data_IF_726760163809
#
_entry.id   IF_726760163809
#
_cell.length_a   1.000
_cell.length_b   1.000
_cell.length_c   1.000
_cell.angle_alpha   90.00
_cell.angle_beta   90.00
_cell.angle_gamma   90.00
#
_symmetry.space_group_name_H-M   'P 1'
#
loop_
_entity.id
_entity.type
_entity.pdbx_description
1 polymer ?
#
# COMPACT_ATOMS: atom_id res chain seq x y z
N UNK A 1 -15.89 -4.62 2.85
CA UNK A 1 -14.35 -4.42 3.70
C UNK A 1 -14.17 -3.23 3.92
N UNK A 2 -13.83 -3.12 5.28
CA UNK A 2 -13.23 -2.12 5.73
C UNK A 2 -11.75 -1.55 5.00
N UNK A 3 -11.24 -1.30 3.87
CA UNK A 3 -10.19 -0.43 3.69
C UNK A 3 -9.92 -0.11 4.79
N UNK A 4 -8.50 0.52 5.60
CA UNK A 4 -7.81 1.42 6.15
C UNK A 4 -7.73 2.28 5.05
N UNK A 5 -7.83 3.79 5.53
CA UNK A 5 -8.21 4.87 5.06
C UNK A 5 -6.76 5.39 4.10
N UNK A 6 -6.71 6.02 2.86
CA UNK A 6 -5.57 6.25 2.64
C UNK A 6 -6.23 8.34 3.64
N UNK A 7 -4.74 8.33 4.04
CA UNK A 7 -4.90 10.02 4.95
C UNK A 7 -4.29 10.89 4.63
N UNK A 8 -4.75 12.05 4.84
CA UNK A 8 -4.17 13.11 4.06
C UNK A 8 -3.96 14.14 5.19
N UNK A 9 -2.56 15.27 5.53
CA UNK A 9 -2.82 15.65 6.72
C UNK A 9 -1.96 16.92 6.11
N UNK A 10 -2.34 18.17 4.80
CA UNK A 10 -1.55 19.23 5.12
C UNK A 10 -1.28 20.16 6.46
N UNK A 11 -0.22 20.86 6.27
CA UNK A 11 0.08 21.84 7.54
C UNK A 11 0.10 23.03 6.38
N UNK A 12 -0.78 24.20 6.85
CA UNK A 12 -1.48 25.21 6.49
C UNK A 12 -1.14 26.29 7.72
N UNK A 13 -0.77 27.60 6.99
CA UNK A 13 -0.80 28.72 8.05
C UNK A 13 -1.44 29.96 7.24
N UNK A 14 -1.80 30.31 8.12
CA UNK A 14 -2.80 31.82 7.90
C UNK A 14 -1.88 32.62 8.05
N UNK A 15 -2.10 34.21 7.77
CA UNK A 15 -0.80 35.15 7.80
C UNK A 15 -1.72 36.42 7.71
N UNK A 16 -3.17 36.40 7.59
CA UNK A 16 -3.97 37.13 7.33
C UNK A 16 -5.30 37.06 8.12
N UNK A 17 -6.02 37.82 9.31
CA UNK A 17 -7.05 37.37 9.81
C UNK A 17 -8.66 37.33 8.09
N UNK A 18 -9.04 36.12 8.47
CA UNK A 18 -10.25 35.76 7.67
C UNK A 18 -10.79 34.60 7.92
N UNK A 19 -12.24 34.59 7.26
CA UNK A 19 -12.69 33.13 6.92
C UNK A 19 -12.22 32.40 5.56
N UNK A 20 -11.37 31.35 5.88
CA UNK A 20 -10.98 30.40 4.94
C UNK A 20 -11.45 29.28 4.90
N UNK A 21 -11.70 28.84 3.47
CA UNK A 21 -12.45 27.53 3.01
C UNK A 21 -11.34 26.84 1.85
N UNK A 22 -11.16 25.60 2.56
CA UNK A 22 -9.90 24.70 1.48
C UNK A 22 -11.23 23.56 1.53
N UNK A 23 -10.89 23.02 0.04
CA UNK A 23 -11.66 21.71 -0.70
C UNK A 23 -10.09 20.64 -0.31
N UNK A 24 -10.28 19.79 0.43
CA UNK A 24 -9.14 18.48 0.29
C UNK A 24 -10.20 17.58 -0.53
N UNK A 25 -9.35 17.23 -1.94
CA UNK A 25 -9.94 16.59 -2.32
C UNK A 25 -8.72 14.98 -2.90
N UNK A 26 -9.62 13.66 -2.38
CA UNK A 26 -8.66 12.53 -2.29
C UNK A 26 -9.41 11.85 -3.46
N UNK A 27 -8.51 11.33 -4.29
CA UNK A 27 -8.70 10.26 -5.57
C UNK A 27 -10.56 10.57 -5.64
N UNK A 28 -11.40 12.05 -5.72
CA UNK A 28 -12.61 12.45 -6.32
C UNK A 28 -13.12 12.51 -5.14
N UNK A 29 -13.24 12.36 -4.01
CA UNK A 29 -13.55 12.92 -2.77
C UNK A 29 -13.37 13.76 -2.06
N UNK A 30 -14.39 14.77 -2.30
CA UNK A 30 -13.99 15.93 -1.59
C UNK A 30 -14.48 16.32 -0.12
N UNK A 31 -13.17 16.72 0.75
CA UNK A 31 -13.80 17.11 2.20
C UNK A 31 -13.37 18.87 2.17
N UNK A 32 -14.45 19.30 2.40
CA UNK A 32 -14.66 21.05 2.52
C UNK A 32 -14.08 20.85 3.83
N UNK A 33 -13.26 22.06 4.50
CA UNK A 33 -12.98 22.20 5.29
C UNK A 33 -13.26 23.83 6.07
N UNK A 34 -12.99 24.57 6.88
CA UNK A 34 -12.90 25.93 6.93
C UNK A 34 -12.49 26.33 8.47
N UNK A 35 -11.73 27.30 8.30
CA UNK A 35 -11.04 27.77 9.23
C UNK A 35 -11.36 29.61 9.60
N UNK A 36 -11.95 30.19 10.59
CA UNK A 36 -11.93 31.77 10.85
C UNK A 36 -11.53 31.87 11.92
N UNK A 37 -10.31 33.01 11.52
CA UNK A 37 -9.62 33.49 12.34
C UNK A 37 -9.73 35.09 12.88
N UNK A 38 -10.81 35.39 12.35
CA UNK A 38 -11.75 36.69 12.92
C UNK A 38 -11.36 37.28 14.40
N UNK A 39 -12.08 35.50 14.63
CA UNK A 39 -11.91 35.79 16.46
C UNK A 39 -10.57 35.43 17.16
N UNK A 40 -9.72 35.00 16.57
CA UNK A 40 -8.54 34.61 17.25
C UNK A 40 -7.79 35.50 17.68
N UNK A 41 -6.95 35.73 18.52
CA UNK A 41 -6.12 36.93 19.02
C UNK A 41 -4.85 37.18 18.35
N UNK A 42 -4.49 36.17 17.05
CA UNK A 42 -3.24 36.62 16.39
C UNK A 42 -4.08 36.39 15.01
N UNK A 43 -3.34 37.04 13.84
CA UNK A 43 -3.73 37.22 12.13
C UNK A 43 -2.89 35.85 11.94
N UNK A 44 -2.34 35.20 12.46
CA UNK A 44 -1.38 33.81 12.04
C UNK A 44 -1.85 32.96 12.91
N UNK A 45 -2.52 31.39 12.29
CA UNK A 45 -2.29 30.44 13.14
C UNK A 45 -1.97 29.00 12.28
N UNK A 46 -2.04 28.34 12.76
CA UNK A 46 -1.22 26.87 12.17
C UNK A 46 -2.97 26.65 12.08
N UNK A 47 -3.05 25.33 11.11
CA UNK A 47 -4.14 24.29 11.02
C UNK A 47 -3.74 23.29 9.84
N UNK A 48 -4.34 22.24 10.85
CA UNK A 48 -3.84 20.62 10.27
C UNK A 48 -5.54 19.81 9.94
N UNK A 49 -5.84 20.45 9.28
CA UNK A 49 -7.04 19.67 8.54
C UNK A 49 -6.61 18.18 8.33
N UNK A 50 -7.48 17.25 8.61
CA UNK A 50 -7.29 15.92 8.28
C UNK A 50 -8.33 15.63 6.49
N UNK A 51 -8.21 14.75 5.58
CA UNK A 51 -8.67 13.87 4.77
C UNK A 51 -8.48 12.53 4.61
N UNK A 52 -9.64 11.81 4.51
CA UNK A 52 -9.57 10.32 4.50
C UNK A 52 -10.21 9.54 3.55
N UNK A 53 -9.93 8.53 3.02
CA UNK A 53 -10.79 7.93 1.53
C UNK A 53 -10.45 6.56 2.08
N UNK A 54 -11.23 5.55 1.72
CA UNK A 54 -11.02 4.02 2.15
C UNK A 54 -10.54 3.67 0.99
N UNK A 55 -9.47 3.15 1.02
CA UNK A 55 -8.68 2.69 -0.26
C UNK A 55 -6.79 2.96 -0.29
N UNK A 56 -6.75 3.19 -1.55
CA UNK A 56 -5.67 3.73 -2.02
C UNK A 56 -5.44 5.10 -2.80
N UNK A 57 -4.74 6.36 -2.59
CA UNK A 57 -5.38 7.18 -3.68
C UNK A 57 -4.22 7.44 -4.58
N UNK A 58 -4.42 8.03 -5.69
CA UNK A 58 -3.05 8.11 -6.84
C UNK A 58 -2.98 9.96 -7.24
N UNK A 59 -4.46 10.57 -6.20
CA UNK A 59 -4.35 12.04 -6.36
C UNK A 59 -4.64 12.71 -5.21
N UNK A 60 -3.79 13.97 -5.15
CA UNK A 60 -4.57 15.09 -4.31
C UNK A 60 -4.30 16.15 -4.53
N UNK A 61 -5.43 17.08 -4.21
CA UNK A 61 -5.66 17.78 -4.41
C UNK A 61 -6.15 19.14 -3.44
N UNK A 62 -5.35 19.62 -3.11
CA UNK A 62 -5.67 21.36 -2.50
C UNK A 62 -6.32 22.29 -3.27
N UNK A 63 -7.65 22.84 -2.58
CA UNK A 63 -8.06 24.01 -3.70
C UNK A 63 -8.14 25.09 -2.58
N UNK A 64 -7.71 26.23 -2.31
CA UNK A 64 -8.02 27.66 -1.46
C UNK A 64 -9.39 27.71 -2.42
N UNK A 65 -10.68 27.86 -1.49
CA UNK A 65 -11.39 28.57 -1.93
C UNK A 65 -11.81 29.90 -2.39
N UNK A 66 -11.87 30.92 -3.01
CA UNK A 66 -11.91 32.20 -2.89
C UNK A 66 -12.76 33.00 -2.21
N UNK A 67 -12.57 34.50 -0.55
CA UNK A 67 -13.71 34.76 -0.05
C UNK A 67 -13.59 35.70 -0.33
N UNK A 68 -14.54 36.63 0.53
CA UNK A 68 -15.13 38.32 -0.03
C UNK A 68 -13.51 39.17 0.66
N UNK A 69 -12.74 38.65 0.86
CA UNK A 69 -11.50 39.11 1.34
C UNK A 69 -10.48 39.05 1.06
N UNK A 70 -9.34 39.85 0.78
CA UNK A 70 -8.11 39.49 0.60
C UNK A 70 -7.26 38.76 1.55
N UNK A 71 -6.97 37.53 1.26
CA UNK A 71 -6.29 36.76 2.17
C UNK A 71 -5.34 35.93 1.50
N UNK A 72 -4.49 35.09 2.39
CA UNK A 72 -3.30 34.49 1.88
C UNK A 72 -3.31 32.92 2.80
N UNK A 73 -2.51 32.04 2.20
CA UNK A 73 -2.42 30.81 3.30
C UNK A 73 -1.08 30.00 2.18
N UNK A 74 -0.51 29.75 3.26
CA UNK A 74 1.06 29.34 3.10
C UNK A 74 0.61 27.73 3.07
N UNK A 75 1.29 26.86 2.49
CA UNK A 75 0.86 25.00 2.77
C UNK A 75 2.97 24.97 3.32
N UNK A 76 2.48 24.75 4.47
CA UNK A 76 4.47 24.12 4.74
C UNK A 76 4.68 23.12 4.73
N UNK A 77 3.80 22.18 4.51
CA UNK A 77 4.42 20.63 4.49
C UNK A 77 3.00 20.06 4.12
N UNK A 78 3.19 18.82 4.01
CA UNK A 78 1.65 17.50 3.12
C UNK A 78 2.49 16.20 4.19
N UNK A 79 1.48 15.72 5.13
CA UNK A 79 1.73 14.43 5.33
C UNK A 79 0.62 13.66 4.52
N UNK A 80 0.80 11.89 4.23
CA UNK A 80 0.43 11.57 3.45
C UNK A 80 0.58 10.07 3.52
N UNK A 81 -0.48 8.91 4.31
CA UNK A 81 -0.22 7.88 4.53
C UNK A 81 -0.96 7.46 4.11
N UNK A 82 -0.44 6.40 3.75
CA UNK A 82 -1.57 5.41 2.52
C UNK A 82 -1.05 3.59 3.07
N UNK A 83 -2.17 3.07 2.82
CA UNK A 83 -2.34 1.56 3.36
C UNK A 83 -1.48 0.74 2.51
N UNK A 84 -0.75 0.13 2.12
CA UNK A 84 -0.38 -1.04 1.66
C UNK A 84 -1.00 -2.07 1.84
N UNK A 85 -1.88 -2.73 1.17
CA UNK A 85 -2.64 -4.20 1.81
C UNK A 85 -1.94 -5.51 0.96
N UNK A 86 -2.19 -6.51 1.80
CA UNK A 86 -1.09 -7.53 1.51
C UNK A 86 -2.17 -8.66 2.05
N UNK A 87 -2.95 -9.17 0.39
CA UNK A 87 -3.69 -10.11 0.93
C UNK A 87 -2.92 -11.84 0.85
N UNK A 88 -2.96 -12.45 1.92
CA UNK A 88 -2.36 -13.92 1.96
C UNK A 88 -2.81 -15.39 2.03
N UNK A 89 -4.30 -15.15 1.19
CA UNK A 89 -5.00 -16.40 1.09
C UNK A 89 -4.78 -17.32 1.88
N UNK A 90 -5.06 -16.98 3.78
CA UNK A 90 -5.20 -18.11 4.54
C UNK A 90 -3.58 -19.05 4.50
N UNK A 91 -2.36 -18.49 4.18
CA UNK A 91 -1.15 -18.79 3.91
C UNK A 91 -0.04 -17.73 4.34
N UNK A 92 1.25 -19.03 4.80
CA UNK A 92 2.12 -17.84 5.11
C UNK A 92 2.69 -17.17 3.66
N UNK A 93 3.93 -16.46 3.92
CA UNK A 93 4.44 -15.36 2.66
C UNK A 93 5.14 -15.27 3.53
N UNK A 94 6.53 -14.91 2.66
CA UNK A 94 7.69 -13.81 3.05
C UNK A 94 7.73 -12.58 1.98
N UNK A 95 7.23 -11.16 2.07
CA UNK A 95 7.67 -10.00 1.61
C UNK A 95 8.26 -9.23 1.96
N UNK A 96 8.91 -8.77 1.01
CA UNK A 96 9.80 -7.39 1.56
C UNK A 96 9.06 -5.88 1.51
N UNK A 97 9.67 -5.18 2.43
CA UNK A 97 8.61 -4.04 2.42
C UNK A 97 9.53 -2.90 1.67
N UNK A 98 9.38 -1.48 1.51
CA UNK A 98 9.94 -0.61 0.59
C UNK A 98 10.32 0.73 1.26
N UNK A 99 11.88 0.94 0.83
CA UNK A 99 12.32 2.50 1.90
C UNK A 99 11.48 3.73 1.59
N UNK A 100 11.17 4.08 2.69
CA UNK A 100 10.20 4.93 3.05
C UNK A 100 9.28 4.61 4.45
N UNK A 101 8.93 5.55 5.11
CA UNK A 101 7.54 5.21 5.92
C UNK A 101 6.76 4.41 5.50
N UNK A 102 5.97 3.09 5.83
CA UNK A 102 4.60 2.94 5.19
C UNK A 102 3.78 2.04 6.15
N UNK A 103 2.59 2.26 6.34
CA UNK A 103 1.79 1.59 6.84
C UNK A 103 1.41 0.21 6.29
N UNK A 104 1.44 -0.75 6.96
CA UNK A 104 0.91 -2.45 6.01
C UNK A 104 -0.20 -2.75 6.95
N UNK A 105 -1.30 -3.14 5.97
CA UNK A 105 -2.20 -3.98 6.35
C UNK A 105 -2.18 -5.45 5.79
N UNK A 106 -2.13 -6.60 6.92
CA UNK A 106 -2.39 -8.01 6.44
C UNK A 106 -3.46 -7.89 6.22
N UNK A 107 -4.24 -9.48 5.59
CA UNK A 107 -5.52 -9.87 5.61
C UNK A 107 -5.25 -10.85 4.73
N UNK A 108 -6.48 -12.07 5.29
CA UNK A 108 -6.85 -13.15 5.36
C UNK A 108 -5.53 -14.00 5.85
N UNK A 109 -5.19 -13.62 6.62
CA UNK A 109 -3.85 -14.47 7.91
C UNK A 109 -4.65 -15.40 8.22
N UNK A 110 -3.64 -16.66 7.94
CA UNK A 110 -3.64 -18.06 8.75
C UNK A 110 -4.14 -17.75 10.06
N UNK A 111 -4.81 -18.94 10.65
CA UNK A 111 -5.00 -19.01 11.57
C UNK A 111 -3.84 -19.55 12.80
N UNK A 112 -3.60 -18.76 14.01
CA UNK A 112 -2.61 -18.72 14.42
C UNK A 112 -1.07 -18.10 13.59
N UNK A 113 -1.33 -17.66 13.18
CA UNK A 113 0.17 -16.90 12.72
C UNK A 113 0.66 -15.88 13.08
N UNK A 114 2.33 -16.28 13.01
CA UNK A 114 3.21 -15.07 13.68
C UNK A 114 3.49 -14.16 12.73
N UNK A 115 4.05 -13.12 13.07
CA UNK A 115 4.85 -12.19 11.99
C UNK A 115 6.13 -12.18 12.96
N UNK A 116 7.22 -12.20 11.83
CA UNK A 116 8.30 -11.97 12.01
C UNK A 116 9.36 -10.87 11.01
N UNK A 117 10.04 -9.90 11.59
CA UNK A 117 10.83 -9.28 11.13
C UNK A 117 12.13 -10.45 10.66
N UNK A 118 12.43 -10.38 9.41
CA UNK A 118 13.49 -11.47 8.95
C UNK A 118 14.77 -10.48 8.39
N UNK A 119 14.78 -9.68 8.28
CA UNK A 119 15.99 -8.54 7.75
C UNK A 119 17.13 -9.22 8.04
N UNK A 120 17.58 -9.73 9.38
CA UNK A 120 18.58 -10.33 9.34
C UNK A 120 18.32 -12.05 9.77
N UNK A 121 18.06 -12.92 8.78
CA UNK A 121 17.84 -14.06 8.96
C UNK A 121 18.44 -14.79 9.80
N UNK A 122 19.40 -14.34 10.83
CA UNK A 122 20.42 -15.19 11.86
C UNK A 122 19.80 -14.66 12.78
N UNK A 123 18.66 -13.42 12.96
CA UNK A 123 18.47 -13.11 14.27
C UNK A 123 16.79 -12.49 13.85
N UNK A 124 15.62 -12.96 13.67
CA UNK A 124 14.29 -13.17 13.32
C UNK A 124 13.72 -12.68 14.28
N UNK A 125 12.97 -11.27 14.60
CA UNK A 125 12.47 -11.03 15.16
C UNK A 125 10.95 -10.65 15.43
N UNK A 126 10.52 -11.67 16.30
CA UNK A 126 8.70 -11.21 16.05
C UNK A 126 8.43 -10.12 16.19
N UNK A 127 7.36 -9.71 15.59
CA UNK A 127 6.45 -8.85 15.46
C UNK A 127 5.26 -9.18 16.56
N UNK A 128 5.15 -8.18 17.90
CA UNK A 128 3.75 -8.11 18.44
C UNK A 128 3.54 -6.69 18.49
N UNK A 129 1.84 -6.89 19.03
CA UNK A 129 1.36 -5.44 18.88
C UNK A 129 0.62 -5.07 17.94
N UNK A 130 0.56 -5.90 17.05
CA UNK A 130 -0.46 -5.61 15.79
C UNK A 130 -1.92 -5.38 16.24
N UNK A 131 -1.99 -4.39 15.86
CA UNK A 131 -4.00 -4.08 16.11
C UNK A 131 -3.96 -3.68 14.70
N UNK A 132 -5.87 -4.50 14.49
CA UNK A 132 -6.37 -4.59 13.15
C UNK A 132 -5.53 -5.30 12.05
N UNK A 133 -4.40 -6.28 12.38
CA UNK A 133 -3.74 -6.88 11.38
C UNK A 133 -2.78 -5.78 10.26
N UNK A 134 -2.48 -4.69 11.10
CA UNK A 134 -1.79 -3.42 10.81
C UNK A 134 -0.25 -2.92 11.60
N UNK A 135 0.82 -2.63 10.55
CA UNK A 135 1.63 -2.20 11.37
C UNK A 135 2.10 -0.89 10.78
N UNK A 136 3.15 -0.23 11.07
CA UNK A 136 3.77 0.90 10.43
C UNK A 136 5.73 0.23 10.68
N UNK A 137 6.50 1.03 9.37
CA UNK A 137 7.72 0.36 9.49
C UNK A 137 8.52 1.42 8.69
N UNK A 138 9.88 1.68 8.94
CA UNK A 138 10.75 2.59 8.05
C UNK A 138 11.82 2.92 8.74
N UNK A 139 12.62 3.80 8.34
CA UNK A 139 12.68 4.34 6.83
C UNK A 139 13.74 3.03 5.58
N UNK A 140 14.13 2.01 6.29
CA UNK A 140 14.61 1.20 5.93
C UNK A 140 14.00 0.22 5.32
N UNK A 141 14.10 -0.72 4.02
CA UNK A 141 13.22 -1.56 3.48
C UNK A 141 13.62 -3.20 4.74
N UNK A 142 12.51 -3.44 4.95
CA UNK A 142 12.92 -4.84 6.04
C UNK A 142 11.73 -6.16 4.88
N UNK A 143 12.79 -7.14 5.75
CA UNK A 143 11.93 -8.80 4.61
C UNK A 143 10.82 -9.15 5.92
N UNK A 144 10.35 -10.16 5.39
CA UNK A 144 9.14 -9.96 6.55
C UNK A 144 8.46 -11.64 6.55
N UNK A 145 8.44 -12.32 7.56
CA UNK A 145 7.89 -13.81 6.94
C UNK A 145 6.78 -13.85 8.12
N UNK A 146 5.33 -14.07 7.01
CA UNK A 146 4.47 -14.77 8.49
C UNK A 146 4.22 -16.03 7.87
N UNK A 147 4.52 -17.02 9.12
CA UNK A 147 4.46 -18.40 9.65
C UNK A 147 3.04 -18.38 10.11
N UNK A 148 2.53 -19.93 10.44
CA UNK A 148 1.36 -20.47 10.86
C UNK A 148 1.87 -21.38 11.77
N UNK A 149 1.35 -21.73 13.16
CA UNK A 149 1.13 -22.53 13.94
C UNK A 149 1.56 -24.24 13.79
N UNK A 150 0.97 -24.84 12.59
CA UNK A 150 0.40 -26.06 11.52
C UNK A 150 1.67 -26.47 10.45
N UNK A 151 1.61 -25.66 10.19
CA UNK A 151 2.99 -25.62 9.39
C UNK A 151 4.23 -24.89 8.66
N UNK A 152 5.33 -24.85 9.17
CA UNK A 152 6.50 -24.02 8.40
C UNK A 152 6.96 -24.92 6.81
N UNK A 153 6.48 -25.40 6.42
CA UNK A 153 6.36 -26.07 5.13
C UNK A 153 5.68 -26.08 4.40
N UNK A 154 5.88 -24.63 3.22
CA UNK A 154 4.87 -24.80 2.11
C UNK A 154 4.60 -25.99 1.39
N UNK A 155 3.54 -26.71 1.21
CA UNK A 155 3.16 -28.02 0.60
C UNK A 155 2.64 -27.70 -0.77
N UNK A 156 3.62 -27.26 -1.65
CA UNK A 156 3.41 -27.70 -3.05
C UNK A 156 2.00 -28.33 -3.20
N UNK A 157 1.07 -27.62 -4.04
CA UNK A 157 0.11 -28.34 -4.58
C UNK A 157 0.63 -28.71 -6.16
N UNK A 158 0.47 -30.27 -5.86
CA UNK A 158 1.00 -31.09 -7.23
C UNK A 158 -0.50 -31.34 -7.63
N UNK A 159 -0.68 -30.49 -8.95
CA UNK A 159 -1.86 -30.51 -9.94
C UNK A 159 -1.45 -31.89 -10.86
N UNK A 160 -1.66 -32.61 -10.88
CA UNK A 160 -1.53 -33.69 -12.03
C UNK A 160 -1.38 -33.08 -13.73
N UNK A 161 -1.15 -32.66 -14.46
CA UNK A 161 -1.20 -32.68 -15.61
C UNK A 161 -2.23 -33.47 -16.24
N UNK A 162 -3.26 -33.16 -17.16
CA UNK A 162 -3.57 -34.56 -18.19
C UNK A 162 -2.06 -34.17 -19.16
N UNK A 163 -1.76 -35.66 -19.19
CA UNK A 163 -0.75 -35.49 -20.54
C UNK A 163 -1.29 -35.27 -21.73
N UNK A 164 -0.59 -34.51 -22.78
CA UNK A 164 -0.99 -34.51 -23.74
C UNK A 164 -0.74 -35.57 -24.92
N UNK A 165 -1.80 -35.73 -25.44
CA UNK A 165 -2.12 -37.10 -26.36
C UNK A 165 -1.44 -36.50 -27.29
N UNK A 166 0.19 -37.27 -27.64
CA UNK A 166 0.34 -37.26 -28.92
C UNK A 166 -0.19 -37.87 -30.47
N UNK A 167 -1.50 -38.22 -29.91
CA UNK A 167 -1.86 -39.10 -30.96
C UNK A 167 -2.40 -38.35 -32.13
N UNK A 168 -2.60 -36.87 -32.62
CA UNK A 168 -2.47 -36.50 -33.31
C UNK A 168 -1.16 -36.11 -34.55
N UNK A 169 -0.10 -36.69 -34.02
CA UNK A 169 1.14 -36.51 -34.42
C UNK A 169 1.80 -37.57 -34.58
N UNK A 170 1.41 -38.29 -35.52
CA UNK A 170 2.24 -39.84 -36.09
C UNK A 170 3.15 -39.66 -37.32
N UNK A 171 3.42 -38.28 -37.50
CA UNK A 171 4.30 -37.63 -38.51
C UNK A 171 5.49 -36.69 -37.74
N UNK A 172 6.16 -36.21 -36.48
CA UNK A 172 6.84 -35.17 -36.07
C UNK A 172 8.31 -36.06 -35.93
N UNK A 173 8.93 -35.76 -36.54
CA UNK A 173 10.42 -35.94 -36.54
C UNK A 173 11.27 -35.38 -35.23
N UNK A 174 10.68 -34.43 -34.29
CA UNK A 174 11.25 -33.80 -32.85
C UNK A 174 10.02 -33.05 -32.72
N UNK A 175 10.10 -32.89 -31.28
CA UNK A 175 9.63 -32.46 -30.15
C UNK A 175 10.42 -31.33 -29.58
N UNK A 176 9.78 -29.84 -29.81
CA UNK A 176 10.20 -28.82 -29.04
C UNK A 176 9.74 -28.26 -27.47
N UNK A 177 10.55 -28.44 -26.76
CA UNK A 177 9.96 -28.01 -24.95
C UNK A 177 11.32 -27.17 -24.98
N UNK A 178 10.57 -25.23 -24.64
CA UNK A 178 10.71 -24.38 -24.31
C UNK A 178 9.95 -23.43 -23.48
N UNK A 179 10.52 -22.58 -22.61
CA UNK A 179 9.85 -21.65 -22.08
C UNK A 179 9.43 -20.23 -22.84
N UNK A 180 8.11 -20.51 -22.97
CA UNK A 180 7.24 -19.68 -24.18
C UNK A 180 7.92 -17.91 -24.89
N UNK A 181 9.08 -17.61 -24.22
CA UNK A 181 9.55 -16.14 -24.64
C UNK A 181 11.01 -17.18 -25.16
N UNK A 182 11.30 -17.97 -25.65
CA UNK A 182 12.51 -18.66 -26.22
C UNK A 182 12.18 -19.90 -27.14
N UNK A 183 11.28 -19.30 -27.78
CA UNK A 183 10.37 -20.74 -28.45
C UNK A 183 11.02 -20.14 -30.12
N UNK A 184 10.91 -18.53 -30.32
CA UNK A 184 11.62 -17.97 -31.47
C UNK A 184 12.77 -18.18 -31.59
N UNK A 185 13.73 -18.06 -30.93
CA UNK A 185 15.15 -18.65 -30.38
C UNK A 185 15.71 -19.96 -30.84
N UNK A 186 14.86 -21.28 -30.93
CA UNK A 186 15.09 -22.67 -30.87
C UNK A 186 15.47 -22.60 -32.66
N UNK A 187 16.76 -22.87 -33.09
CA UNK A 187 16.81 -23.68 -34.03
C UNK A 187 16.38 -24.78 -34.43
N UNK A 188 15.81 -24.87 -35.38
CA UNK A 188 15.57 -25.89 -36.12
C UNK A 188 16.73 -27.00 -35.64
N UNK A 189 16.41 -28.83 -35.23
CA UNK A 189 17.62 -29.79 -35.90
C UNK A 189 17.66 -30.31 -36.53
N UNK A 190 16.60 -30.02 -37.82
CA UNK A 190 16.30 -30.78 -38.77
C UNK A 190 16.64 -29.79 -39.88
#
# INVERSE_FOLDING_TARGET
ASGTPSIFTPQLLTYIKGEYEVQLTLDGTTKTVTRDTTKDAVAVSDWQPEASVNGTSNSVKLTLIPGDTAGGMLVDSLAWAQPVSLDLRNAGAIFQGVDGTWRYKLSNLPGGYVLYDITDPLAPVHLRGMSDLTFEDGPDARTYLVSYLDSTLFVPQVVGHSPLSFNASKQVDAVYIAPAGYIDALAPLL
#
